data_IF_969119362117
#
_entry.id   IF_969119362117
#
_cell.length_a   1.000
_cell.length_b   1.000
_cell.length_c   1.000
_cell.angle_alpha   90.00
_cell.angle_beta   90.00
_cell.angle_gamma   90.00
#
_symmetry.space_group_name_H-M   'P 1'
#
loop_
_entity.id
_entity.type
_entity.pdbx_description
1 polymer ?
#
# COMPACT_ATOMS: atom_id res chain seq x y z
N UNK A 1 -12.43 -27.17 14.08
CA UNK A 1 -10.98 -27.33 15.20
C UNK A 1 -10.39 -26.88 14.11
N UNK A 2 -9.57 -25.48 14.90
CA UNK A 2 -8.70 -24.67 13.77
C UNK A 2 -7.79 -24.91 14.91
N UNK A 3 -6.82 -25.57 14.84
CA UNK A 3 -5.32 -26.41 15.60
C UNK A 3 -4.63 -26.08 14.54
N UNK A 4 -3.96 -25.08 13.96
CA UNK A 4 -2.89 -24.40 13.14
C UNK A 4 -2.73 -23.21 12.85
N UNK A 5 -2.86 -22.11 13.86
CA UNK A 5 -2.73 -20.59 13.27
C UNK A 5 -1.11 -20.94 13.69
N UNK A 6 -0.17 -21.27 12.70
CA UNK A 6 1.09 -20.80 12.30
C UNK A 6 0.88 -19.60 12.51
N UNK A 7 1.91 -18.57 13.39
CA UNK A 7 2.10 -17.55 13.26
C UNK A 7 2.74 -16.74 12.04
N UNK A 8 1.50 -15.75 11.39
CA UNK A 8 2.55 -15.08 9.69
C UNK A 8 4.11 -14.93 10.13
N UNK A 9 4.51 -14.72 11.58
CA UNK A 9 5.88 -14.34 11.55
C UNK A 9 6.76 -15.43 11.17
N UNK A 10 6.70 -17.16 10.89
CA UNK A 10 7.31 -18.18 10.96
C UNK A 10 6.57 -19.20 9.85
N UNK A 11 6.18 -18.44 8.86
CA UNK A 11 5.85 -18.98 7.57
C UNK A 11 7.36 -18.46 6.63
N UNK A 12 7.88 -19.21 6.10
CA UNK A 12 9.42 -19.44 4.95
C UNK A 12 8.85 -18.33 3.56
N UNK A 13 7.32 -18.15 3.60
CA UNK A 13 6.94 -17.57 2.60
C UNK A 13 7.27 -15.60 2.72
N UNK A 14 7.96 -14.78 1.94
CA UNK A 14 7.70 -13.68 1.54
C UNK A 14 6.12 -13.59 0.71
N UNK A 15 5.96 -14.39 0.65
CA UNK A 15 4.39 -14.73 -0.86
C UNK A 15 3.36 -14.56 0.37
N UNK A 16 2.70 -13.52 1.26
CA UNK A 16 1.28 -13.38 1.78
C UNK A 16 0.21 -13.79 0.76
N UNK A 17 0.67 -13.50 -0.60
CA UNK A 17 -0.89 -13.36 -1.48
C UNK A 17 -1.34 -14.68 -1.62
N UNK A 18 -0.80 -15.90 -1.46
CA UNK A 18 -1.21 -17.32 -1.83
C UNK A 18 -2.59 -17.83 -0.41
N UNK A 19 -1.53 -17.65 0.69
CA UNK A 19 -2.72 -17.51 2.14
C UNK A 19 -3.96 -16.38 1.89
N UNK A 20 -3.47 -15.24 1.40
CA UNK A 20 -4.72 -14.01 1.41
C UNK A 20 -5.87 -15.03 0.33
N UNK A 21 -5.64 -15.82 -0.71
CA UNK A 21 -6.38 -15.94 -1.74
C UNK A 21 -7.25 -17.39 -0.93
N UNK A 22 -6.25 -18.07 -0.32
CA UNK A 22 -7.11 -19.55 0.61
C UNK A 22 -7.84 -19.14 1.43
N UNK A 23 -8.01 -18.20 2.30
CA UNK A 23 -8.07 -17.38 3.12
C UNK A 23 -9.76 -17.16 2.68
N UNK A 24 -10.06 -16.74 1.25
CA UNK A 24 -11.14 -15.96 0.65
C UNK A 24 -10.74 -14.27 1.10
N UNK A 25 -9.57 -14.02 1.40
CA UNK A 25 -9.55 -12.94 1.30
C UNK A 25 -9.44 -11.88 0.02
N UNK A 26 -9.25 -12.65 -0.94
CA UNK A 26 -8.33 -12.36 -2.07
C UNK A 26 -9.23 -12.65 -3.40
N UNK A 27 -9.91 -12.26 -3.80
CA UNK A 27 -10.94 -13.26 -5.42
C UNK A 27 -10.35 -14.23 -6.30
N UNK A 28 -10.91 -14.76 -6.16
CA UNK A 28 -9.63 -16.24 -7.13
C UNK A 28 -9.21 -15.36 -8.91
N UNK A 29 -10.31 -14.67 -8.93
CA UNK A 29 -10.41 -14.22 -10.63
C UNK A 29 -8.97 -12.99 -10.51
N UNK A 30 -8.40 -12.73 -8.77
CA UNK A 30 -6.90 -11.73 -9.05
C UNK A 30 -5.93 -12.93 -9.23
N UNK A 31 -4.48 -12.13 -10.18
CA UNK A 31 -3.97 -12.94 -10.29
C UNK A 31 -2.55 -12.64 -9.27
N UNK A 32 -1.98 -13.88 -9.11
CA UNK A 32 -0.47 -13.24 -7.96
C UNK A 32 0.68 -14.06 -8.86
N UNK A 33 1.40 -12.81 -9.00
CA UNK A 33 3.07 -13.09 -9.68
C UNK A 33 3.89 -12.92 -8.80
N UNK A 34 4.62 -13.15 -8.14
CA UNK A 34 5.75 -13.42 -6.64
C UNK A 34 4.99 -12.46 -5.13
N UNK A 35 5.36 -11.59 -5.50
CA UNK A 35 4.99 -10.06 -4.41
C UNK A 35 3.65 -9.47 -4.43
N UNK A 36 3.10 -9.73 -5.92
CA UNK A 36 2.60 -8.82 -6.57
C UNK A 36 1.00 -9.31 -6.69
N UNK A 37 0.24 -8.84 -6.10
CA UNK A 37 -1.45 -9.34 -6.73
C UNK A 37 -2.24 -8.41 -7.48
N UNK A 38 -2.65 -8.70 -8.36
CA UNK A 38 -3.58 -7.90 -9.54
C UNK A 38 -4.62 -8.29 -9.60
N UNK A 39 -5.51 -7.14 -9.72
CA UNK A 39 -6.66 -7.55 -10.34
C UNK A 39 -7.31 -7.36 -11.63
N UNK A 40 -8.49 -7.83 -12.23
CA UNK A 40 -9.15 -7.36 -13.57
C UNK A 40 -8.69 -5.45 -14.23
N UNK A 41 -8.48 -4.72 -13.48
CA UNK A 41 -8.72 -3.64 -13.92
C UNK A 41 -7.33 -3.04 -13.68
N UNK A 42 -5.96 -3.33 -13.29
CA UNK A 42 -4.51 -3.31 -13.56
C UNK A 42 -3.93 -2.45 -12.29
N UNK A 43 -4.56 -2.51 -11.20
CA UNK A 43 -4.40 -2.15 -9.86
C UNK A 43 -3.17 -3.66 -9.27
N UNK A 44 -2.41 -3.04 -8.25
CA UNK A 44 -1.97 -3.87 -7.95
C UNK A 44 -1.85 -4.01 -6.55
N UNK A 45 -1.34 -4.82 -5.69
CA UNK A 45 -1.22 -4.87 -4.29
C UNK A 45 0.15 -5.45 -4.26
N UNK A 46 1.02 -4.82 -3.06
CA UNK A 46 2.23 -5.37 -2.78
C UNK A 46 1.91 -5.82 -1.36
N UNK A 47 2.15 -7.06 -1.02
CA UNK A 47 2.18 -6.97 0.45
C UNK A 47 3.86 -8.70 0.57
N UNK A 48 4.33 -7.92 1.71
CA UNK A 48 5.44 -8.24 2.27
C UNK A 48 5.93 -7.99 4.09
N UNK A 49 6.48 -8.85 4.60
CA UNK A 49 7.30 -9.10 5.43
C UNK A 49 8.76 -9.05 5.40
N UNK A 50 9.00 -7.52 5.53
CA UNK A 50 10.26 -7.03 6.01
C UNK A 50 10.77 -7.71 6.88
N UNK A 51 11.97 -8.89 6.18
CA UNK A 51 12.50 -9.55 7.35
C UNK A 51 14.05 -8.76 8.15
N UNK A 52 14.27 -7.47 7.58
CA UNK A 52 15.41 -6.85 7.62
C UNK A 52 15.44 -6.27 9.18
N UNK A 53 16.43 -5.15 9.24
CA UNK A 53 15.93 -5.23 10.65
C UNK A 53 14.65 -4.92 11.61
N UNK A 54 14.24 -4.00 10.63
CA UNK A 54 12.70 -4.06 11.36
C UNK A 54 11.80 -4.77 11.77
N UNK A 55 11.51 -5.51 10.80
CA UNK A 55 10.81 -6.86 11.01
C UNK A 55 9.42 -6.00 11.34
N UNK A 56 9.08 -5.44 9.59
CA UNK A 56 7.88 -4.69 9.94
C UNK A 56 6.95 -5.81 8.58
N UNK A 57 5.66 -5.45 8.63
CA UNK A 57 4.91 -5.72 7.30
C UNK A 57 4.72 -4.51 6.34
N UNK A 58 4.94 -4.75 5.35
CA UNK A 58 4.68 -3.70 4.34
C UNK A 58 3.47 -4.27 3.38
N UNK A 59 1.90 -3.23 3.18
CA UNK A 59 1.19 -3.42 2.88
C UNK A 59 1.21 -1.98 1.45
N UNK A 60 1.16 -2.60 0.47
CA UNK A 60 1.26 -1.34 -0.80
C UNK A 60 0.18 -1.32 -1.82
N UNK A 61 -0.29 -0.26 -2.26
CA UNK A 61 -1.32 -0.37 -3.65
C UNK A 61 -0.86 0.30 -4.24
N UNK A 62 -0.71 0.31 -5.63
CA UNK A 62 0.21 0.26 -6.96
C UNK A 62 -1.31 0.78 -7.72
N UNK A 63 -1.58 2.03 -7.54
CA UNK A 63 -2.96 2.38 -8.31
C UNK A 63 -2.47 2.98 -9.93
N UNK A 64 -3.34 2.28 -11.26
CA UNK A 64 -2.60 3.02 -12.47
C UNK A 64 -1.71 1.93 -13.28
N UNK A 65 -1.51 1.03 -12.37
CA UNK A 65 -0.32 -0.33 -12.95
C UNK A 65 -0.93 -0.81 -14.45
N UNK A 66 -0.43 -1.22 -15.37
CA UNK A 66 -0.83 -1.97 -16.14
C UNK A 66 0.11 -3.59 -16.32
N UNK A 67 -0.90 -4.63 -16.10
CA UNK A 67 -0.29 -6.36 -16.22
C UNK A 67 0.45 -6.22 -18.01
N UNK A 68 0.48 -5.11 -18.99
CA UNK A 68 0.69 -5.79 -19.86
C UNK A 68 1.92 -5.01 -20.30
N UNK A 69 3.32 -5.98 -21.02
CA UNK A 69 4.20 -6.13 -21.53
C UNK A 69 5.00 -4.58 -22.17
N UNK A 70 3.85 -3.77 -22.02
CA UNK A 70 4.46 -2.14 -22.31
C UNK A 70 4.25 -1.28 -21.06
N UNK A 71 5.09 -1.38 -20.28
CA UNK A 71 4.90 -0.92 -19.00
C UNK A 71 4.93 0.36 -18.71
N UNK A 72 3.30 0.78 -19.11
CA UNK A 72 2.59 2.42 -19.43
C UNK A 72 1.79 2.09 -18.07
N UNK A 73 1.90 3.15 -17.21
CA UNK A 73 1.08 3.43 -15.98
C UNK A 73 -0.29 4.43 -16.67
N UNK A 74 -1.47 4.08 -16.60
CA UNK A 74 -2.44 5.02 -17.08
C UNK A 74 -3.38 5.30 -15.75
N UNK A 75 -2.53 6.68 -15.06
CA UNK A 75 -3.13 7.67 -14.31
C UNK A 75 -3.80 8.11 -14.78
N UNK A 76 -5.29 8.75 -14.25
CA UNK A 76 -6.84 9.15 -14.77
C UNK A 76 -7.31 9.88 -13.45
N UNK A 77 -8.64 10.56 -13.74
CA UNK A 77 -9.31 11.06 -12.21
C UNK A 77 -9.78 10.02 -11.42
N UNK A 78 -10.24 8.67 -11.98
CA UNK A 78 -10.39 7.69 -11.51
C UNK A 78 -8.89 7.01 -10.26
N UNK A 79 -7.50 7.13 -10.56
CA UNK A 79 -6.76 7.14 -9.81
C UNK A 79 -6.62 8.09 -9.04
N UNK A 80 -7.18 9.33 -9.07
CA UNK A 80 -7.18 9.98 -7.56
C UNK A 80 -8.15 9.63 -6.47
N UNK A 81 -8.98 9.05 -7.22
CA UNK A 81 -10.48 8.84 -6.71
C UNK A 81 -10.10 7.46 -5.58
N UNK A 82 -9.79 6.35 -6.28
CA UNK A 82 -8.98 5.15 -5.48
C UNK A 82 -7.80 6.02 -3.92
N UNK A 83 -7.16 6.60 -5.12
CA UNK A 83 -5.93 7.16 -3.65
C UNK A 83 -6.78 8.02 -2.84
N UNK A 84 -7.43 8.51 -3.09
CA UNK A 84 -8.49 9.75 -2.04
C UNK A 84 -9.61 8.22 -1.34
N UNK A 85 -9.70 7.29 -1.50
CA UNK A 85 -11.10 6.62 -1.03
C UNK A 85 -9.62 5.88 0.07
N UNK A 86 -8.69 5.19 -0.72
CA UNK A 86 -7.66 4.44 0.32
C UNK A 86 -7.26 5.38 1.59
N UNK A 87 -7.12 6.60 0.77
CA UNK A 87 -6.26 7.77 2.10
C UNK A 87 -7.14 7.84 3.27
N UNK A 88 -8.77 7.96 2.95
CA UNK A 88 -9.95 8.42 3.80
C UNK A 88 -10.49 7.24 4.30
N UNK A 89 -10.45 5.78 3.78
CA UNK A 89 -11.46 5.01 4.33
C UNK A 89 -10.34 3.73 5.16
N UNK A 90 -9.30 3.83 4.41
CA UNK A 90 -8.39 2.69 4.83
C UNK A 90 -7.43 3.25 6.03
N UNK A 91 -6.46 3.96 5.15
CA UNK A 91 -4.99 4.61 6.12
C UNK A 91 -5.39 4.91 7.31
N UNK A 92 -6.10 6.13 7.05
CA UNK A 92 -6.54 7.10 8.05
C UNK A 92 -6.99 6.64 9.11
N UNK A 93 -8.57 5.58 9.11
CA UNK A 93 -8.84 4.63 10.33
C UNK A 93 -7.55 4.01 11.33
N UNK A 94 -7.03 3.74 10.18
CA UNK A 94 -5.30 2.51 11.02
C UNK A 94 -4.39 3.43 11.55
N UNK A 95 -4.89 4.66 11.67
CA UNK A 95 -3.93 5.81 12.69
C UNK A 95 -2.99 5.15 13.77
N UNK A 96 -3.72 3.98 14.22
CA UNK A 96 -3.03 3.50 15.45
C UNK A 96 -2.20 2.58 15.11
N UNK A 97 -2.22 1.52 14.09
CA UNK A 97 -1.87 0.36 13.74
C UNK A 97 -0.90 0.20 12.98
N UNK A 98 -0.99 1.54 11.89
CA UNK A 98 0.64 1.90 10.66
C UNK A 98 1.24 2.81 12.15
N UNK A 99 2.54 2.62 11.32
CA UNK A 99 3.77 2.88 11.88
C UNK A 99 4.42 4.30 11.16
N UNK A 100 4.10 4.11 9.55
CA UNK A 100 4.20 5.16 8.87
C UNK A 100 3.49 4.77 7.33
N UNK A 101 3.01 5.84 6.76
CA UNK A 101 2.15 5.70 5.60
C UNK A 101 2.81 6.78 4.20
N UNK A 102 3.54 6.38 3.09
CA UNK A 102 4.30 6.98 2.34
C UNK A 102 2.98 6.90 0.87
N UNK A 103 2.94 8.19 0.29
CA UNK A 103 2.22 8.23 -1.07
C UNK A 103 3.70 8.61 -2.20
N UNK A 104 4.18 8.34 -3.01
CA UNK A 104 4.94 8.34 -4.15
C UNK A 104 4.95 7.76 -5.29
N UNK A 105 5.51 8.47 -6.13
CA UNK A 105 5.36 8.75 -7.61
C UNK A 105 6.71 8.54 -7.89
N UNK A 106 7.07 7.15 -8.38
CA UNK A 106 8.57 7.07 -8.89
C UNK A 106 9.42 8.59 -8.69
N UNK A 107 10.24 8.59 -7.91
CA UNK A 107 11.45 9.87 -7.92
C UNK A 107 10.57 11.19 -8.28
N UNK A 108 9.83 11.86 -8.23
CA UNK A 108 8.97 12.56 -8.75
C UNK A 108 8.61 13.54 -7.36
N UNK A 109 7.53 12.79 -6.83
CA UNK A 109 6.64 12.94 -5.54
C UNK A 109 6.76 11.68 -4.51
N UNK A 110 6.80 12.72 -3.33
CA UNK A 110 6.90 11.65 -1.77
C UNK A 110 6.48 12.71 -0.65
N UNK A 111 5.28 12.04 -0.36
CA UNK A 111 4.45 12.50 0.92
C UNK A 111 4.35 11.44 1.93
N UNK A 112 4.49 11.93 2.97
CA UNK A 112 5.02 10.98 4.33
C UNK A 112 4.19 11.23 5.68
N UNK A 113 3.29 10.28 6.24
CA UNK A 113 2.59 10.29 7.53
C UNK A 113 2.82 9.25 8.72
N UNK A 114 3.05 9.87 10.35
CA UNK A 114 3.22 9.04 10.59
C UNK A 114 1.91 8.56 11.30
N UNK A 115 2.04 7.06 11.96
CA UNK A 115 0.84 6.43 12.85
C UNK A 115 1.23 6.81 14.24
N UNK A 116 0.22 7.04 14.91
CA UNK A 116 0.41 7.03 16.31
C UNK A 116 1.43 6.41 17.03
N UNK A 117 1.97 5.22 16.72
CA UNK A 117 2.82 4.52 17.37
C UNK A 117 4.56 5.44 17.43
N UNK A 118 5.38 5.25 18.27
CA UNK A 118 7.11 5.25 18.37
C UNK A 118 7.61 4.58 18.08
N UNK A 119 7.42 4.04 16.88
CA UNK A 119 8.40 2.70 15.94
C UNK A 119 9.05 3.87 15.35
N UNK A 120 10.32 3.34 15.38
CA UNK A 120 11.22 4.44 14.98
C UNK A 120 12.24 3.44 13.19
N UNK A 121 12.15 3.80 12.28
CA UNK A 121 12.82 3.10 11.33
C UNK A 121 13.70 4.01 10.38
N UNK A 122 14.16 4.01 9.95
CA UNK A 122 15.25 4.66 8.68
C UNK A 122 13.96 5.65 7.51
N UNK A 123 13.03 5.03 7.35
CA UNK A 123 12.06 5.21 6.20
C UNK A 123 11.04 6.03 7.19
N UNK A 124 11.27 6.25 8.33
CA UNK A 124 9.97 7.03 9.08
C UNK A 124 11.00 8.60 9.25
N UNK A 125 10.35 9.11 8.23
CA UNK A 125 10.83 10.25 8.27
C UNK A 125 10.20 11.05 9.54
N UNK A 126 11.29 12.05 10.03
CA UNK A 126 10.74 13.35 11.28
C UNK A 126 9.57 14.27 10.59
N UNK A 127 8.42 13.86 10.77
CA UNK A 127 7.30 14.85 10.26
C UNK A 127 6.25 15.14 10.96
N UNK A 128 6.01 16.40 10.96
CA UNK A 128 4.73 17.07 12.07
C UNK A 128 3.47 16.16 11.51
N UNK A 129 3.39 15.72 10.78
CA UNK A 129 2.05 14.80 9.49
C UNK A 129 1.88 14.05 10.27
N UNK A 130 0.88 13.64 11.01
CA UNK A 130 0.32 12.38 11.33
C UNK A 130 -1.01 11.72 10.04
N UNK A 131 -1.43 10.42 10.78
CA UNK A 131 -2.43 9.90 10.17
C UNK A 131 -3.31 10.01 10.18
N UNK A 132 -4.11 10.72 11.76
CA UNK A 132 -4.82 10.63 11.97
C UNK A 132 -6.04 11.70 12.07
N UNK A 133 -4.68 13.19 11.43
CA UNK A 133 -4.33 14.43 11.69
C UNK A 133 -5.26 14.54 10.04
N UNK A 134 -4.75 13.76 9.31
CA UNK A 134 -5.29 14.23 7.81
C UNK A 134 -6.28 14.80 7.33
N UNK A 135 -6.47 15.50 6.52
CA UNK A 135 -7.84 16.06 6.52
C UNK A 135 -8.30 16.03 4.93
N UNK A 136 -9.73 16.07 4.88
CA UNK A 136 -9.75 15.70 3.08
C UNK A 136 -9.47 16.61 2.01
N UNK A 137 -8.91 17.97 3.07
CA UNK A 137 -8.20 18.76 1.67
C UNK A 137 -6.75 18.47 1.24
N UNK A 138 -5.96 18.05 2.17
CA UNK A 138 -4.57 17.44 2.29
C UNK A 138 -4.52 15.91 1.76
N UNK A 139 -5.44 15.48 1.83
CA UNK A 139 -6.15 13.90 1.39
C UNK A 139 -6.23 14.17 -0.29
N UNK A 140 -7.20 15.06 -0.89
CA UNK A 140 -7.23 15.57 -2.00
C UNK A 140 -5.86 16.22 -2.77
N UNK A 141 -5.13 17.46 -2.34
CA UNK A 141 -4.25 17.49 -2.81
C UNK A 141 -3.05 16.62 -2.44
N UNK A 142 -2.65 15.86 -1.78
CA UNK A 142 -1.72 14.70 -1.92
C UNK A 142 -2.39 13.74 -2.96
N UNK A 143 -3.51 13.55 -3.28
CA UNK A 143 -3.76 12.37 -4.21
C UNK A 143 -3.73 12.94 -5.76
N UNK A 144 -3.65 14.25 -6.00
CA UNK A 144 -3.91 14.99 -7.48
C UNK A 144 -2.46 14.36 -8.20
N UNK A 145 -1.20 14.02 -7.62
CA UNK A 145 -0.12 13.23 -8.18
C UNK A 145 -0.11 11.89 -8.95
N UNK A 146 -1.50 11.25 -8.42
CA UNK A 146 -1.99 10.47 -9.20
C UNK A 146 -3.02 10.29 -10.19
N UNK A 147 -3.67 11.76 -10.85
CA UNK A 147 -4.50 12.17 -11.20
C UNK A 147 -3.54 12.06 -12.29
N UNK A 148 -2.07 12.67 -12.69
CA UNK A 148 -1.17 13.49 -13.68
C UNK A 148 -0.66 12.27 -14.71
N UNK A 149 -1.00 12.69 -16.28
CA UNK A 149 -0.70 12.03 -17.02
C UNK A 149 0.43 11.26 -17.43
N UNK A 150 1.47 11.64 -16.33
CA UNK A 150 2.74 10.95 -16.53
C UNK A 150 3.00 9.28 -16.57
N UNK A 151 4.31 8.96 -16.84
CA UNK A 151 4.79 7.27 -16.57
C UNK A 151 4.57 6.68 -15.62
N UNK A 152 4.42 7.59 -14.27
CA UNK A 152 5.05 6.68 -13.30
C UNK A 152 3.75 6.12 -12.79
N UNK A 153 3.74 5.13 -11.78
CA UNK A 153 2.61 4.86 -10.82
C UNK A 153 2.53 5.58 -9.54
N UNK A 154 1.47 5.50 -8.87
CA UNK A 154 1.08 6.32 -7.45
C UNK A 154 1.10 4.83 -6.69
N UNK A 155 1.76 5.37 -5.79
CA UNK A 155 2.03 4.08 -4.83
C UNK A 155 1.24 4.30 -3.21
N UNK A 156 0.74 3.93 -3.17
CA UNK A 156 0.24 4.07 -1.17
C UNK A 156 1.28 3.09 -0.50
N UNK A 157 1.86 2.86 0.07
CA UNK A 157 2.81 2.14 1.22
C UNK A 157 2.23 2.35 2.80
N UNK A 158 1.88 1.05 3.41
CA UNK A 158 1.79 1.00 4.95
C UNK A 158 2.91 0.28 5.42
N UNK A 159 3.42 0.65 6.36
CA UNK A 159 4.23 0.17 7.61
C UNK A 159 3.43 -0.50 8.88
N UNK A 160 3.96 -1.59 9.12
CA UNK A 160 3.05 -2.26 10.64
C UNK A 160 4.07 -3.39 11.45
#
# INVERSE_FOLDING_TARGET
MLENQMSLRSLPHQHIGPLLQEMGIIPETWTIDDLNIHDNLGNNLRIYTNHGNEKTMTFGVIIGGSHTTTSSYHKNKESQQICTAILRDFVKPLHAAVYFAFLYQNGVHYMSWRGDNTFVSRHNTKTDKYIKDMTPAEINEACQMCEDNGENACFILMYF
#
